data_IF_937162776252
#
_entry.id   IF_937162776252
#
_cell.length_a   1.000
_cell.length_b   1.000
_cell.length_c   1.000
_cell.angle_alpha   90.00
_cell.angle_beta   90.00
_cell.angle_gamma   90.00
#
_symmetry.space_group_name_H-M   'P 1'
#
loop_
_entity.id
_entity.type
_entity.pdbx_description
1 polymer ?
#
# COMPACT_ATOMS: atom_id res chain seq x y z
N UNK A 1 -30.70 10.06 5.02
CA UNK A 1 -29.57 10.04 5.65
C UNK A 1 -28.54 9.65 4.57
N UNK A 2 -27.25 10.99 5.19
CA UNK A 2 -26.26 10.89 4.31
C UNK A 2 -25.38 9.41 4.97
N UNK A 3 -25.31 8.62 3.72
CA UNK A 3 -24.39 7.18 3.91
C UNK A 3 -22.66 7.85 4.34
N UNK A 4 -22.12 7.16 5.35
CA UNK A 4 -21.56 7.01 6.41
C UNK A 4 -20.12 6.42 4.64
N UNK A 5 -19.25 6.90 4.39
CA UNK A 5 -18.30 6.61 3.50
C UNK A 5 -17.93 5.44 4.48
N UNK A 6 -17.70 4.05 3.69
CA UNK A 6 -17.45 2.66 4.24
C UNK A 6 -15.95 2.13 3.87
N UNK A 7 -15.20 2.28 4.35
CA UNK A 7 -13.76 2.25 4.42
C UNK A 7 -13.22 1.09 5.10
N UNK A 8 -12.86 -0.14 4.31
CA UNK A 8 -11.99 -1.43 4.14
C UNK A 8 -11.30 -1.74 4.27
N UNK A 9 -9.91 -2.38 5.38
CA UNK A 9 -8.88 -2.41 4.90
C UNK A 9 -8.42 -3.71 5.14
N UNK A 10 -7.92 -4.14 4.41
CA UNK A 10 -6.98 -5.32 4.37
C UNK A 10 -5.44 -5.15 5.08
N UNK A 11 -5.49 -5.85 5.78
CA UNK A 11 -4.31 -6.29 7.30
C UNK A 11 -3.45 -7.57 6.86
N UNK A 12 -2.37 -7.48 6.78
CA UNK A 12 -1.55 -8.86 6.72
C UNK A 12 -0.50 -8.59 7.80
N UNK A 13 -0.03 -7.82 8.74
CA UNK A 13 0.94 -7.74 9.95
C UNK A 13 0.25 -7.75 10.98
N UNK A 14 -0.16 -8.33 12.28
CA UNK A 14 -0.44 -7.82 13.28
C UNK A 14 0.07 -7.09 14.12
N UNK A 15 -0.69 -5.70 14.02
CA UNK A 15 -0.07 -4.80 15.07
C UNK A 15 0.17 -3.67 14.32
N UNK A 16 0.10 -3.74 12.94
CA UNK A 16 0.17 -2.80 12.01
C UNK A 16 -0.46 -1.35 12.10
N UNK A 17 -1.51 -1.90 12.65
CA UNK A 17 -2.72 -0.69 12.49
C UNK A 17 -3.15 -0.32 10.99
N UNK A 18 -3.84 0.97 11.33
CA UNK A 18 -4.79 1.48 10.42
C UNK A 18 -3.73 2.96 9.32
N UNK A 19 -2.73 2.77 9.66
CA UNK A 19 -1.43 4.18 9.09
C UNK A 19 -1.91 5.26 9.87
N UNK A 20 -1.48 5.90 9.23
CA UNK A 20 -1.27 8.02 9.46
C UNK A 20 -3.15 8.26 9.70
N UNK A 21 -3.26 7.92 7.89
CA UNK A 21 -5.13 8.26 7.64
C UNK A 21 -5.82 7.89 8.42
N UNK A 22 -5.84 6.94 9.11
CA UNK A 22 -7.08 6.80 10.43
C UNK A 22 -7.78 7.56 10.96
N UNK A 23 -6.95 8.98 11.34
CA UNK A 23 -7.57 9.84 12.58
C UNK A 23 -8.16 10.93 11.06
N UNK A 24 -7.43 11.34 9.85
CA UNK A 24 -8.38 12.03 8.83
C UNK A 24 -9.57 11.39 8.42
N UNK A 25 -9.61 9.86 7.93
CA UNK A 25 -11.02 9.09 7.88
C UNK A 25 -12.16 9.14 8.71
N UNK A 26 -11.66 9.13 10.21
CA UNK A 26 -12.36 9.15 11.46
C UNK A 26 -13.25 10.80 11.44
N UNK A 27 -12.25 12.10 11.33
CA UNK A 27 -12.50 12.70 10.85
C UNK A 27 -14.06 13.17 9.89
N UNK A 28 -13.59 12.71 8.74
CA UNK A 28 -14.49 12.71 7.86
C UNK A 28 -15.90 11.38 8.23
N UNK A 29 -15.79 10.95 9.06
CA UNK A 29 -17.11 10.00 9.75
C UNK A 29 -16.93 8.66 8.92
N UNK A 30 -15.69 8.37 8.62
CA UNK A 30 -16.21 7.14 7.41
C UNK A 30 -16.33 5.95 8.67
N UNK A 31 -16.70 5.05 8.12
CA UNK A 31 -16.75 3.40 9.18
C UNK A 31 -15.36 2.84 8.72
N UNK A 32 -14.90 2.47 9.39
CA UNK A 32 -13.98 1.51 8.98
C UNK A 32 -13.95 -0.03 9.37
N UNK A 33 -13.55 -0.72 8.75
CA UNK A 33 -13.44 -2.14 9.11
C UNK A 33 -12.28 -2.76 8.65
N UNK A 34 -12.03 -3.86 8.92
CA UNK A 34 -11.02 -4.61 8.54
C UNK A 34 -10.58 -6.18 8.17
N UNK A 35 -10.23 -6.85 7.16
CA UNK A 35 -9.92 -8.29 7.52
C UNK A 35 -8.45 -8.30 8.06
N UNK A 36 -8.56 -9.17 9.12
CA UNK A 36 -7.08 -9.43 9.59
C UNK A 36 -6.50 -10.76 9.06
N UNK A 37 -5.51 -10.53 8.34
CA UNK A 37 -5.30 -11.70 6.99
C UNK A 37 -4.23 -12.78 8.10
N UNK A 38 -3.83 -12.03 8.92
CA UNK A 38 -2.73 -12.83 9.94
C UNK A 38 -3.28 -13.65 10.81
N UNK A 39 -4.41 -13.12 11.13
CA UNK A 39 -5.25 -13.86 12.20
C UNK A 39 -5.64 -15.58 11.53
N UNK A 40 -6.13 -15.33 10.50
CA UNK A 40 -6.62 -16.49 9.51
C UNK A 40 -5.75 -17.90 9.85
N UNK A 41 -6.66 -19.12 10.13
CA UNK A 41 -5.75 -20.21 9.90
C UNK A 41 -5.10 -20.48 8.89
N UNK A 42 -4.20 -20.93 8.38
CA UNK A 42 -2.99 -21.37 7.57
C UNK A 42 -3.54 -22.71 6.96
N UNK A 43 -4.30 -23.35 8.01
CA UNK A 43 -4.80 -25.01 7.37
C UNK A 43 -5.55 -25.30 6.54
N UNK A 44 -6.43 -24.18 6.73
CA UNK A 44 -7.81 -23.84 6.19
C UNK A 44 -7.61 -23.45 4.54
N UNK A 45 -8.55 -23.50 4.40
CA UNK A 45 -8.85 -22.17 2.36
C UNK A 45 -9.55 -21.44 3.18
N UNK A 46 -10.04 -20.22 2.71
CA UNK A 46 -10.24 -18.95 2.81
C UNK A 46 -11.95 -18.90 2.14
N UNK A 47 -12.93 -19.38 2.25
CA UNK A 47 -14.39 -18.68 1.17
C UNK A 47 -14.21 -17.10 1.29
N UNK A 48 -14.58 -17.08 -0.22
CA UNK A 48 -14.45 -15.34 -0.33
C UNK A 48 -15.46 -15.07 0.21
N UNK A 49 -16.32 -15.74 0.56
CA UNK A 49 -18.28 -15.12 1.19
C UNK A 49 -17.51 -14.82 2.77
N UNK A 50 -16.31 -15.38 3.17
CA UNK A 50 -15.54 -14.95 4.45
C UNK A 50 -15.25 -13.55 4.57
N UNK A 51 -14.97 -12.40 3.18
CA UNK A 51 -14.46 -11.49 2.92
C UNK A 51 -15.69 -10.62 2.98
N UNK A 52 -16.30 -9.30 3.18
CA UNK A 52 -17.23 -7.97 2.94
C UNK A 52 -17.47 -8.30 1.73
N UNK A 53 -19.04 -8.00 1.27
CA UNK A 53 -19.57 -8.05 -0.17
C UNK A 53 -18.59 -7.02 -0.50
N UNK A 54 -18.01 -6.62 -2.02
CA UNK A 54 -17.22 -6.31 -2.62
C UNK A 54 -18.38 -4.50 -2.73
N UNK A 55 -19.83 -5.12 -2.93
CA UNK A 55 -20.39 -3.79 -2.89
C UNK A 55 -20.59 -2.77 -1.62
N UNK A 56 -20.65 -3.45 -0.71
CA UNK A 56 -20.38 -2.92 0.95
C UNK A 56 -19.00 -1.64 1.37
N UNK A 57 -17.94 -1.64 0.54
CA UNK A 57 -16.87 -1.21 0.92
C UNK A 57 -16.77 -0.36 -0.54
N UNK A 58 -17.07 1.51 0.22
CA UNK A 58 -16.59 2.32 -0.86
C UNK A 58 -14.86 2.80 -0.34
N UNK A 59 -14.33 2.31 -0.06
CA UNK A 59 -12.65 2.35 -0.22
C UNK A 59 -12.22 1.21 0.33
N UNK A 60 -11.09 0.59 -0.48
CA UNK A 60 -10.49 -0.30 -0.32
C UNK A 60 -8.87 0.05 0.48
N UNK A 61 -8.59 -0.13 1.24
CA UNK A 61 -7.05 0.40 2.05
C UNK A 61 -6.59 -1.01 2.23
N UNK A 62 -5.14 -1.36 0.87
CA UNK A 62 -4.45 -2.93 1.33
C UNK A 62 -3.57 -2.70 2.28
N UNK A 63 -3.16 -2.81 3.10
CA UNK A 63 -1.66 -2.43 4.24
C UNK A 63 -0.47 -3.36 3.07
N UNK A 64 0.69 -2.70 3.67
CA UNK A 64 1.40 -3.97 3.49
C UNK A 64 1.51 -4.85 4.05
N UNK A 65 3.11 -5.77 4.08
CA UNK A 65 3.02 -7.27 4.73
C UNK A 65 4.54 -7.75 4.15
N UNK A 66 5.20 -8.54 5.28
CA UNK A 66 6.34 -9.46 5.26
C UNK A 66 6.31 -10.63 4.09
N UNK A 67 5.11 -10.85 3.55
CA UNK A 67 4.89 -12.19 2.16
C UNK A 67 5.37 -11.56 1.43
N UNK A 68 5.46 -12.48 0.25
CA UNK A 68 5.38 -12.43 -1.33
C UNK A 68 4.03 -12.85 -1.21
N UNK A 69 3.37 -11.89 -2.09
CA UNK A 69 2.25 -12.05 -3.12
C UNK A 69 2.05 -13.61 -3.73
N UNK A 70 3.32 -13.87 -4.55
CA UNK A 70 3.68 -15.30 -4.86
C UNK A 70 3.68 -16.64 -3.83
N UNK A 71 3.77 -16.34 -2.32
CA UNK A 71 3.84 -17.17 -1.66
C UNK A 71 2.57 -18.11 -1.29
N UNK A 72 1.79 -18.54 -1.91
CA UNK A 72 0.23 -18.62 -2.08
C UNK A 72 0.28 -20.25 -1.56
N UNK A 73 1.22 -20.86 -1.56
CA UNK A 73 1.43 -21.84 -0.97
C UNK A 73 1.34 -22.15 1.12
N UNK A 74 2.31 -21.02 1.44
CA UNK A 74 2.55 -20.23 2.99
C UNK A 74 1.25 -20.44 2.92
N UNK A 75 0.62 -19.01 2.38
CA UNK A 75 -0.53 -18.07 2.43
C UNK A 75 -1.50 -18.63 1.43
N UNK A 76 -2.45 -19.99 1.59
CA UNK A 76 -3.42 -19.96 0.62
C UNK A 76 -4.51 -18.94 0.74
N UNK A 77 -5.04 -17.88 1.42
CA UNK A 77 -5.69 -17.11 1.44
C UNK A 77 -5.42 -15.81 0.43
N UNK A 78 -4.19 -16.00 0.31
CA UNK A 78 -3.60 -14.81 -1.29
C UNK A 78 -4.53 -14.91 -2.14
N UNK A 79 -4.77 -16.46 -2.55
CA UNK A 79 -5.67 -16.84 -3.98
C UNK A 79 -6.72 -15.80 -3.82
N UNK A 80 -7.85 -16.07 -2.83
CA UNK A 80 -8.65 -15.49 -2.05
C UNK A 80 -8.59 -14.04 -2.49
N UNK A 81 -7.89 -13.42 -1.31
CA UNK A 81 -7.57 -12.01 -1.52
C UNK A 81 -7.64 -11.32 -3.07
N UNK A 82 -6.42 -11.77 -3.89
CA UNK A 82 -6.07 -11.28 -4.91
C UNK A 82 -7.36 -12.25 -6.33
N UNK A 83 -8.20 -12.41 -6.20
CA UNK A 83 -10.00 -12.86 -6.55
C UNK A 83 -10.50 -11.77 -6.33
N UNK A 84 -10.82 -11.42 -4.80
CA UNK A 84 -11.79 -10.80 -4.28
C UNK A 84 -11.32 -9.24 -4.85
N UNK A 85 -9.97 -8.64 -4.82
CA UNK A 85 -9.51 -7.27 -5.37
C UNK A 85 -9.90 -7.83 -6.71
N UNK A 86 -9.57 -8.19 -7.85
CA UNK A 86 -9.92 -8.09 -8.78
C UNK A 86 -11.71 -7.53 -9.27
N UNK A 87 -11.98 -8.73 -8.47
CA UNK A 87 -13.89 -8.44 -8.71
C UNK A 87 -13.94 -6.88 -7.84
N UNK A 88 -13.80 -6.21 -7.15
CA UNK A 88 -13.61 -5.07 -6.78
C UNK A 88 -13.13 -3.90 -7.62
N UNK A 89 -12.15 -4.36 -8.25
CA UNK A 89 -11.41 -3.10 -9.28
C UNK A 89 -12.68 -2.67 -10.49
N UNK A 90 -12.98 -4.55 -10.43
CA UNK A 90 -13.66 -4.65 -12.08
C UNK A 90 -15.01 -3.83 -11.92
N UNK A 91 -15.60 -3.14 -10.59
CA UNK A 91 -16.48 -2.29 -10.41
C UNK A 91 -16.18 -0.87 -10.10
N UNK A 92 -14.93 -0.52 -10.85
CA UNK A 92 -14.28 0.86 -10.86
C UNK A 92 -14.31 1.31 -9.79
N UNK A 93 -14.04 0.31 -8.04
CA UNK A 93 -14.35 1.06 -7.00
C UNK A 93 -12.99 1.68 -6.64
N UNK A 94 -12.87 2.80 -5.35
CA UNK A 94 -11.59 3.34 -5.47
C UNK A 94 -11.08 1.87 -4.26
N UNK A 95 -9.31 2.64 -4.89
CA UNK A 95 -8.69 1.51 -3.80
C UNK A 95 -6.96 2.29 -4.05
N UNK A 96 -6.73 1.98 -2.41
CA UNK A 96 -5.46 2.09 -2.68
C UNK A 96 -4.22 0.52 -1.89
N UNK A 97 -3.54 0.45 -2.34
CA UNK A 97 -2.82 -0.36 -2.06
C UNK A 97 -1.09 -0.30 -1.78
N UNK A 98 -0.75 -0.50 -0.36
CA UNK A 98 0.63 -0.05 0.20
C UNK A 98 1.64 -0.74 0.49
N UNK A 99 2.83 -1.01 -0.20
CA UNK A 99 4.14 -1.85 -0.68
C UNK A 99 3.67 -3.50 -0.51
N UNK A 100 3.18 -4.07 0.24
CA UNK A 100 2.33 -5.76 -0.44
C UNK A 100 1.42 -5.56 -1.26
N UNK A 101 0.44 -4.46 -0.61
CA UNK A 101 -1.23 -3.98 -0.64
C UNK A 101 -1.19 -3.47 -2.60
N UNK A 102 -0.07 -2.60 -2.54
CA UNK A 102 0.68 -2.10 -4.45
C UNK A 102 0.93 -3.11 -4.77
N UNK A 103 1.39 -4.20 -4.67
CA UNK A 103 1.56 -5.70 -5.35
C UNK A 103 0.58 -6.63 -5.76
N UNK A 104 -0.01 -6.71 -4.65
CA UNK A 104 -1.20 -7.57 -4.72
C UNK A 104 -2.22 -6.98 -5.91
N UNK A 105 -2.58 -5.52 -5.91
CA UNK A 105 -3.71 -5.09 -7.25
C UNK A 105 -2.51 -5.20 -8.06
N UNK A 106 -1.34 -5.22 -8.34
CA UNK A 106 -0.65 -5.13 -9.69
C UNK A 106 -0.74 -7.15 -10.14
N UNK A 107 -0.13 -7.69 -9.26
CA UNK A 107 -0.73 -8.98 -9.32
C UNK A 107 -1.83 -10.01 -9.72
N UNK A 108 -2.71 -9.18 -9.05
CA UNK A 108 -4.67 -9.52 -9.29
C UNK A 108 -4.62 -9.09 -10.92
N UNK A 109 -4.24 -8.01 -11.34
CA UNK A 109 -4.21 -7.52 -12.60
C UNK A 109 -3.41 -8.06 -14.02
N UNK A 110 -2.33 -9.25 -13.27
CA UNK A 110 -1.73 -10.11 -14.01
C UNK A 110 -0.32 -9.49 -14.44
N UNK A 111 0.22 -8.32 -14.00
CA UNK A 111 1.64 -8.12 -13.43
C UNK A 111 2.91 -8.79 -12.90
N UNK A 112 4.09 -9.10 -13.10
CA UNK A 112 4.69 -9.56 -12.27
C UNK A 112 5.20 -9.25 -11.06
N UNK A 113 5.14 -9.48 -10.55
CA UNK A 113 5.96 -9.07 -8.77
C UNK A 113 7.16 -10.29 -8.43
N UNK A 114 8.56 -10.18 -8.79
CA UNK A 114 9.49 -9.83 -8.55
C UNK A 114 10.17 -9.55 -7.35
N UNK A 115 11.38 -9.87 -7.04
CA UNK A 115 12.63 -9.54 -6.23
C UNK A 115 13.24 -8.39 -6.86
N UNK A 116 13.33 -7.00 -6.54
CA UNK A 116 13.96 -5.85 -6.61
C UNK A 116 16.38 -6.32 -7.05
N UNK A 117 16.41 -5.65 -7.71
CA UNK A 117 18.01 -5.96 -7.30
C UNK A 117 18.46 -5.53 -6.33
N UNK A 118 18.11 -4.68 -5.38
CA UNK A 118 18.52 -4.09 -4.21
C UNK A 118 17.70 -3.88 -3.38
N UNK A 119 17.50 -4.19 -2.03
CA UNK A 119 16.82 -3.69 -1.44
C UNK A 119 16.56 -2.61 -0.32
N UNK A 120 15.52 -1.71 -0.45
CA UNK A 120 15.80 -0.55 0.48
C UNK A 120 14.91 -0.71 1.48
N UNK A 121 15.35 -0.07 2.49
CA UNK A 121 14.98 0.10 4.04
C UNK A 121 15.63 1.50 4.09
N UNK A 122 14.34 2.16 4.39
CA UNK A 122 14.38 3.66 5.68
C UNK A 122 14.34 5.05 4.38
N UNK A 123 14.46 5.85 5.08
CA UNK A 123 13.95 7.20 4.26
C UNK A 123 14.86 7.19 3.17
N UNK A 124 14.30 7.36 1.71
CA UNK A 124 14.77 7.74 -0.04
C UNK A 124 14.54 8.43 -0.30
N UNK A 125 14.96 9.17 -1.67
CA UNK A 125 14.13 10.55 -1.88
C UNK A 125 13.56 9.45 -3.22
N UNK A 126 12.36 9.98 -3.58
CA UNK A 126 11.01 9.45 -4.82
C UNK A 126 11.36 10.39 -5.25
N UNK A 127 11.43 10.39 -6.85
CA UNK A 127 10.85 11.62 -7.98
C UNK A 127 9.73 11.09 -8.88
N UNK A 128 8.65 12.18 -8.98
CA UNK A 128 7.46 12.03 -10.33
C UNK A 128 8.37 11.58 -11.65
N UNK A 129 8.11 11.35 -12.34
CA UNK A 129 8.48 11.17 -13.60
C UNK A 129 8.16 11.48 -14.36
N UNK A 130 8.94 11.90 -15.61
CA UNK A 130 8.33 13.13 -16.44
C UNK A 130 7.25 12.28 -17.44
N UNK A 131 6.73 13.61 -18.15
CA UNK A 131 5.43 13.93 -18.58
C UNK A 131 4.35 13.00 -18.02
N UNK A 132 3.88 12.92 -17.06
CA UNK A 132 3.08 12.41 -16.47
C UNK A 132 1.41 13.11 -16.64
N UNK A 133 0.46 12.77 -17.35
CA UNK A 133 -0.56 13.34 -17.59
C UNK A 133 -0.97 14.42 -16.40
N UNK A 134 -1.81 15.20 -17.08
CA UNK A 134 -2.05 16.72 -16.04
C UNK A 134 -3.38 16.04 -15.31
N UNK A 135 -4.19 14.99 -15.48
CA UNK A 135 -5.44 14.24 -15.39
C UNK A 135 -4.87 13.64 -13.91
N UNK A 136 -3.84 13.20 -13.80
CA UNK A 136 -2.93 12.09 -12.84
C UNK A 136 -3.16 12.58 -11.54
N UNK A 137 -2.69 11.82 -10.37
CA UNK A 137 -2.44 12.17 -9.14
C UNK A 137 -1.03 12.75 -9.23
N UNK A 138 -1.32 13.95 -8.89
CA UNK A 138 0.36 14.59 -8.38
C UNK A 138 0.54 14.57 -7.21
N UNK A 139 2.31 14.59 -7.89
CA UNK A 139 3.43 14.10 -6.65
C UNK A 139 4.25 15.64 -6.94
N UNK A 140 4.82 15.80 -5.26
CA UNK A 140 6.22 16.34 -5.74
C UNK A 140 6.62 16.06 -6.60
N UNK A 141 7.74 17.00 -7.38
CA UNK A 141 8.67 16.45 -8.23
C UNK A 141 9.97 15.63 -7.52
N UNK A 142 10.61 15.86 -6.26
CA UNK A 142 10.90 14.56 -5.70
C UNK A 142 10.32 15.02 -4.19
N UNK A 143 10.63 13.99 -3.64
CA UNK A 143 9.97 13.76 -1.82
C UNK A 143 10.33 13.02 -1.18
N UNK A 144 11.10 12.94 0.14
CA UNK A 144 11.59 11.72 0.99
C UNK A 144 10.31 10.71 1.70
N UNK A 145 10.32 9.88 1.45
CA UNK A 145 9.59 8.70 1.54
C UNK A 145 10.31 7.39 2.59
N UNK A 146 9.65 7.08 3.35
CA UNK A 146 9.72 5.49 4.12
C UNK A 146 9.51 4.54 3.26
N UNK A 147 10.89 3.92 2.69
CA UNK A 147 11.30 2.15 2.22
C UNK A 147 11.15 1.19 3.02
N UNK A 148 10.30 0.58 2.72
CA UNK A 148 10.63 -1.13 3.66
C UNK A 148 10.36 -2.65 2.70
N UNK A 149 11.29 -2.28 1.35
CA UNK A 149 10.74 -3.75 0.66
C UNK A 149 11.80 -4.15 0.35
N UNK A 150 12.04 -5.46 -0.46
CA UNK A 150 13.23 -6.52 -1.20
C UNK A 150 12.38 -7.15 -2.26
N UNK A 151 11.15 -6.79 -2.89
CA UNK A 151 10.40 -6.93 -3.99
C UNK A 151 9.97 -5.44 -4.53
N UNK A 152 9.32 -5.42 -6.12
CA UNK A 152 9.13 -4.75 -6.92
C UNK A 152 7.98 -5.50 -7.51
N UNK A 153 7.39 -4.51 -7.78
CA UNK A 153 5.64 -4.94 -9.32
C UNK A 153 6.08 -4.50 -10.38
N UNK A 154 5.87 -4.97 -11.42
CA UNK A 154 5.89 -4.44 -12.89
C UNK A 154 4.82 -3.15 -13.07
N UNK A 155 5.03 -2.37 -14.04
CA UNK A 155 3.39 -1.47 -14.36
C UNK A 155 2.59 -2.47 -14.66
N UNK A 156 0.78 -2.42 -14.29
CA UNK A 156 0.06 -2.97 -15.10
C UNK A 156 -0.55 -2.79 -16.01
N UNK A 157 -0.84 -3.53 -17.26
CA UNK A 157 -1.13 -3.23 -18.46
C UNK A 157 -2.03 -1.88 -18.11
N UNK A 158 -2.23 -0.77 -18.84
CA UNK A 158 -2.92 0.23 -18.66
C UNK A 158 -2.91 1.22 -17.23
N UNK A 159 -2.07 0.66 -16.53
CA UNK A 159 -1.71 1.31 -15.57
C UNK A 159 -0.67 2.88 -15.96
N UNK A 160 -0.70 3.97 -15.25
CA UNK A 160 0.24 4.82 -15.41
C UNK A 160 1.45 5.14 -14.23
N UNK A 161 2.55 5.04 -15.21
CA UNK A 161 3.85 5.31 -14.28
C UNK A 161 3.38 6.55 -13.27
N UNK A 162 4.26 6.23 -12.30
CA UNK A 162 4.17 7.88 -11.75
C UNK A 162 5.02 8.31 -11.04
N UNK A 163 5.43 7.79 -10.49
CA UNK A 163 6.99 7.53 -9.36
C UNK A 163 7.98 6.63 -9.57
N UNK A 164 9.69 6.86 -9.14
CA UNK A 164 10.37 6.36 -9.28
C UNK A 164 11.73 6.85 -8.52
N UNK A 165 13.04 5.63 -8.36
CA UNK A 165 13.77 6.19 -7.94
C UNK A 165 15.13 5.19 -8.64
N UNK A 166 16.27 5.56 -7.48
CA UNK A 166 17.59 4.73 -8.47
C UNK A 166 17.26 3.16 -8.36
N UNK A 167 16.89 2.93 -7.45
CA UNK A 167 16.98 1.54 -6.70
C UNK A 167 15.81 0.75 -7.21
N UNK A 168 14.76 1.19 -7.15
CA UNK A 168 13.37 0.53 -7.84
C UNK A 168 12.71 1.79 -8.62
N UNK A 169 12.81 1.29 -9.52
CA UNK A 169 12.11 1.96 -11.26
C UNK A 169 10.34 2.16 -10.58
N UNK A 170 9.53 1.38 -10.19
CA UNK A 170 8.30 1.45 -10.06
C UNK A 170 8.25 1.20 -8.53
N UNK A 171 7.80 3.04 -8.11
CA UNK A 171 7.83 3.22 -6.76
C UNK A 171 5.82 3.35 -6.97
N UNK A 172 5.26 3.97 -7.88
CA UNK A 172 4.02 4.11 -7.65
C UNK A 172 3.24 4.15 -9.28
N UNK A 173 2.00 3.64 -9.50
CA UNK A 173 1.19 3.64 -10.03
C UNK A 173 -0.22 3.88 -10.58
N UNK A 174 -0.72 4.55 -11.29
CA UNK A 174 -2.34 4.45 -11.08
C UNK A 174 -3.01 3.74 -12.30
N UNK A 175 -4.39 3.66 -11.43
CA UNK A 175 -5.34 3.12 -12.81
C UNK A 175 -6.48 3.58 -12.67
N UNK A 176 -7.08 3.59 -13.95
CA UNK A 176 -8.10 4.90 -14.07
C UNK A 176 -8.02 6.10 -13.43
N UNK A 177 -9.04 6.84 -12.58
CA UNK A 177 -8.95 7.95 -11.69
C UNK A 177 -8.90 7.47 -10.15
N UNK A 178 -9.07 6.40 -9.64
CA UNK A 178 -9.72 5.62 -8.39
C UNK A 178 -8.32 4.40 -8.14
N UNK A 179 -7.74 4.17 -8.23
CA UNK A 179 -6.64 3.23 -7.96
C UNK A 179 -5.01 3.82 -8.22
N UNK A 180 -4.88 3.47 -6.93
CA UNK A 180 -3.22 4.19 -6.58
C UNK A 180 -2.16 3.10 -5.98
N UNK A 181 -1.06 2.83 -6.45
CA UNK A 181 -0.24 1.56 -5.72
C UNK A 181 0.63 2.08 -5.65
N UNK A 182 1.28 1.58 -4.20
CA UNK A 182 2.28 2.37 -3.80
C UNK A 182 4.01 1.04 -3.43
N UNK A 183 4.69 1.39 -3.79
CA UNK A 183 6.03 0.70 -3.04
C UNK A 183 6.22 1.16 -1.62
N UNK A 184 6.49 2.19 -1.95
CA UNK A 184 6.74 2.83 -0.50
C UNK A 184 5.66 2.79 0.79
N UNK A 185 5.60 3.10 1.71
CA UNK A 185 5.45 3.64 2.59
C UNK A 185 4.92 4.68 3.42
N UNK A 186 3.57 5.67 2.83
CA UNK A 186 3.29 7.01 3.21
C UNK A 186 2.80 7.20 4.58
N UNK A 187 2.49 6.08 5.36
CA UNK A 187 1.09 5.96 6.21
C UNK A 187 2.09 5.57 7.74
N UNK A 188 3.22 5.76 7.48
CA UNK A 188 3.91 5.48 8.60
C UNK A 188 4.22 6.52 9.32
N UNK A 189 4.28 6.42 10.74
CA UNK A 189 3.92 8.02 11.54
C UNK A 189 5.45 7.15 12.66
N UNK A 190 5.57 7.95 13.64
CA UNK A 190 6.52 8.08 14.53
C UNK A 190 6.55 6.63 15.83
N UNK A 191 5.15 6.29 15.65
CA UNK A 191 4.19 5.10 16.56
C UNK A 191 4.31 3.90 15.72
N UNK A 192 3.98 3.98 14.69
CA UNK A 192 4.07 2.78 14.07
C UNK A 192 5.69 2.04 13.88
N UNK A 193 6.38 3.49 13.19
CA UNK A 193 8.12 3.16 12.66
C UNK A 193 8.34 2.40 14.13
N UNK A 194 8.09 3.09 15.47
CA UNK A 194 8.96 2.29 17.06
C UNK A 194 8.22 1.09 16.57
N UNK A 195 7.36 0.53 16.63
CA UNK A 195 6.68 -0.61 16.65
C UNK A 195 7.24 -1.64 15.71
N UNK A 196 7.75 -1.10 14.73
CA UNK A 196 8.37 -1.72 13.43
C UNK A 196 10.10 -2.26 13.45
N UNK A 197 10.37 -1.06 14.27
CA UNK A 197 11.72 -1.45 14.89
C UNK A 197 11.72 -2.14 16.48
N UNK A 198 10.75 -2.48 16.69
CA UNK A 198 10.83 -3.91 18.16
C UNK A 198 11.21 -5.20 17.19
N UNK A 199 10.54 -5.06 15.90
CA UNK A 199 10.58 -6.56 15.70
C UNK A 199 11.97 -6.47 14.54
N UNK A 200 12.85 -7.54 15.30
CA UNK A 200 14.47 -7.89 15.12
C UNK A 200 14.35 -8.53 13.55
N UNK A 201 13.36 -9.85 13.65
CA UNK A 201 13.12 -10.64 12.81
C UNK A 201 13.18 -10.12 11.62
N UNK A 202 12.53 -9.05 11.07
CA UNK A 202 12.39 -8.37 9.75
C UNK A 202 13.51 -7.80 9.39
N UNK A 203 14.69 -7.12 10.68
CA UNK A 203 15.36 -6.08 9.97
C UNK A 203 16.53 -7.29 9.61
N UNK A 204 16.74 -7.76 10.40
CA UNK A 204 17.93 -8.90 9.92
C UNK A 204 17.52 -9.66 8.23
N UNK A 205 16.56 -9.38 8.07
CA UNK A 205 16.41 -9.80 6.37
C UNK A 205 16.69 -8.95 5.20
N UNK A 206 17.12 -7.55 6.58
CA UNK A 206 17.91 -6.43 5.20
C UNK A 206 19.26 -5.88 4.87
N UNK A 207 19.69 -5.76 4.17
CA UNK A 207 20.98 -5.33 4.08
C UNK A 207 21.57 -5.31 2.62
N UNK A 208 22.72 -4.33 2.37
CA UNK A 208 23.06 -3.51 1.40
C UNK A 208 23.59 -2.47 1.48
N UNK A 209 24.00 -1.82 0.12
CA UNK A 209 23.94 -0.24 0.25
C UNK A 209 22.75 0.64 0.99
N UNK A 210 21.09 0.38 0.43
CA UNK A 210 19.90 0.77 0.49
C UNK A 210 19.59 0.80 1.82
N UNK A 211 20.17 0.00 2.93
CA UNK A 211 19.72 0.03 3.99
C UNK A 211 20.19 0.74 5.05
N UNK A 212 18.92 1.28 5.57
CA UNK A 212 19.76 2.03 6.42
C UNK A 212 19.68 1.14 7.80
N UNK A 213 20.40 1.37 8.67
CA UNK A 213 20.67 1.00 10.26
C UNK A 213 19.12 1.32 11.32
N UNK A 214 18.92 0.91 12.32
CA UNK A 214 18.01 0.95 13.04
C UNK A 214 18.32 2.09 14.21
N UNK A 215 19.94 2.34 14.27
CA UNK A 215 20.44 4.11 14.92
C UNK A 215 19.78 4.78 13.87
N UNK A 216 19.81 4.76 12.38
CA UNK A 216 19.97 5.88 11.49
C UNK A 216 18.19 5.80 11.52
N UNK A 217 17.33 4.94 11.44
CA UNK A 217 15.88 5.61 11.66
C UNK A 217 15.59 5.64 12.50
N UNK A 218 15.76 5.44 13.97
CA UNK A 218 15.47 5.95 15.60
C UNK A 218 15.93 7.69 15.12
N UNK A 219 16.69 7.86 14.38
CA UNK A 219 16.96 9.72 14.20
C UNK A 219 16.21 10.38 13.50
N UNK A 220 14.86 9.46 12.71
CA UNK A 220 13.69 10.04 12.23
C UNK A 220 13.24 10.90 13.17
N UNK A 221 12.39 12.21 12.38
CA UNK A 221 12.23 13.48 13.37
C UNK A 221 10.59 13.70 12.93
N UNK A 222 9.71 14.35 13.09
CA UNK A 222 8.34 14.50 12.33
C UNK A 222 8.39 15.01 11.05
N UNK A 223 9.03 15.52 10.72
CA UNK A 223 8.95 16.28 9.19
C UNK A 223 9.07 14.86 8.14
N UNK A 224 10.02 13.61 8.55
CA UNK A 224 9.97 12.63 8.07
C UNK A 224 8.65 12.44 7.35
N UNK A 225 8.02 11.87 8.52
CA UNK A 225 6.57 11.43 8.23
C UNK A 225 5.39 12.47 8.01
N UNK A 226 5.60 13.72 7.99
CA UNK A 226 4.68 14.70 7.73
C UNK A 226 4.20 14.54 5.66
N UNK A 227 5.35 14.44 5.00
CA UNK A 227 5.41 14.30 3.59
C UNK A 227 4.43 13.75 2.95
N UNK A 228 4.72 12.22 3.75
CA UNK A 228 4.28 10.76 2.92
C UNK A 228 2.79 11.00 3.67
N UNK A 229 2.39 11.26 4.54
CA UNK A 229 1.12 11.48 5.66
C UNK A 229 0.23 12.38 5.05
N UNK A 230 0.78 13.58 4.42
CA UNK A 230 -0.17 14.43 3.43
C UNK A 230 -0.13 13.60 1.76
N UNK A 231 0.76 13.30 1.10
CA UNK A 231 0.56 12.37 0.10
C UNK A 231 -0.54 11.53 0.35
N UNK A 232 -0.60 10.31 1.45
CA UNK A 232 -1.68 9.37 1.37
C UNK A 232 -2.95 10.12 1.53
N UNK A 233 -3.38 11.34 2.45
CA UNK A 233 -4.94 11.93 2.53
C UNK A 233 -4.88 12.02 1.03
N UNK A 234 -3.93 13.56 0.11
CA UNK A 234 -4.14 13.06 -0.85
C UNK A 234 -4.64 12.24 -1.97
N UNK A 235 -3.88 11.35 -1.99
CA UNK A 235 -4.10 9.94 -2.91
C UNK A 235 -5.97 9.94 -2.41
N UNK A 236 -6.09 9.44 -0.74
CA UNK A 236 -7.32 9.31 -0.37
C UNK A 236 -8.62 10.41 -1.45
N UNK A 237 -8.20 11.38 -0.97
CA UNK A 237 -9.42 12.47 -1.74
C UNK A 237 -9.16 12.26 -3.13
N UNK A 238 -7.88 11.86 -3.55
CA UNK A 238 -8.17 11.80 -5.28
C UNK A 238 -9.16 10.80 -6.00
N UNK A 239 -8.90 9.40 -5.29
CA UNK A 239 -9.52 8.52 -5.87
C UNK A 239 -10.58 8.36 -5.30
N UNK A 240 -11.18 9.04 -3.92
CA UNK A 240 -12.89 9.11 -3.89
C UNK A 240 -13.56 10.53 -4.89
N UNK A 241 -12.97 11.35 -5.27
CA UNK A 241 -13.47 11.97 -6.34
C UNK A 241 -14.34 11.66 -7.25
N UNK A 242 -15.59 11.82 -7.19
CA UNK A 242 -16.62 11.19 -8.15
C UNK A 242 -15.67 11.63 -9.92
N UNK A 243 -15.67 10.43 -10.57
CA UNK A 243 -15.94 10.82 -11.86
C UNK A 243 -17.05 11.87 -12.32
N UNK A 244 -17.42 12.76 -12.61
CA UNK A 244 -18.45 13.25 -13.01
C UNK A 244 -18.80 12.42 -14.59
N UNK A 245 -19.48 10.87 -15.11
CA UNK A 245 -20.09 11.08 -16.05
C UNK A 245 -20.97 12.09 -16.59
#
# INVERSE_FOLDING_TARGET
>A
MKSHLKVHYFQHIAGEGFGSCYQYLKQHHAKISATEFFALPLDRPLDIEALPQVEEVDLLIIMGGTMSVNDEANYPWLKIEKRWIRRYLSMGKPAIGLCLGGQLIANALGAAVRRNEQQELGWTTVRKVQHVPEECFELPAQFKIMQWHSETFEIPKGAIHLAENDVCRNQMYQIGKNVLGFQFHPEITSETLKLFLENDEELEGFSGEYVQTEQQLRKADKTNFSEGNQILNQAIEYVLQKTSC
#
